data_IF_015937892557
#
_entry.id   IF_015937892557
#
_cell.length_a   1.000
_cell.length_b   1.000
_cell.length_c   1.000
_cell.angle_alpha   90.00
_cell.angle_beta   90.00
_cell.angle_gamma   90.00
#
_symmetry.space_group_name_H-M   'P 1'
#
loop_
_entity.id
_entity.type
_entity.pdbx_description
1 polymer ?
#
# COMPACT_ATOMS: atom_id res chain seq x y z
N UNK A 1 50.37 -9.53 42.52
CA UNK A 1 50.58 -9.33 40.62
C UNK A 1 49.87 -8.10 40.59
N UNK A 2 49.82 -6.98 40.14
CA UNK A 2 49.70 -5.70 40.11
C UNK A 2 49.43 -5.66 38.54
N UNK A 3 49.16 -6.18 37.76
CA UNK A 3 48.38 -6.23 36.61
C UNK A 3 47.14 -5.51 35.91
N UNK A 4 47.72 -4.17 35.91
CA UNK A 4 46.60 -3.05 35.18
C UNK A 4 45.34 -3.83 34.14
N UNK A 5 46.07 -4.72 33.52
CA UNK A 5 45.40 -5.63 32.47
C UNK A 5 44.46 -6.21 33.42
N UNK A 6 44.29 -6.81 34.59
CA UNK A 6 43.57 -7.66 34.97
C UNK A 6 42.33 -7.17 35.80
N UNK A 7 42.70 -5.37 36.36
CA UNK A 7 41.88 -4.38 36.67
C UNK A 7 41.12 -4.29 35.84
N UNK A 8 41.43 -3.88 34.54
CA UNK A 8 40.64 -3.46 33.56
C UNK A 8 39.32 -4.99 32.92
N UNK A 9 39.77 -6.09 33.22
CA UNK A 9 39.02 -6.90 32.85
C UNK A 9 38.41 -7.02 33.67
N UNK A 10 37.72 -6.71 35.12
CA UNK A 10 37.58 -7.18 36.30
C UNK A 10 36.38 -6.03 36.35
N UNK A 11 36.77 -5.15 35.49
CA UNK A 11 35.83 -3.66 35.58
C UNK A 11 34.93 -3.14 34.23
N UNK A 12 35.42 -4.28 33.36
CA UNK A 12 34.79 -4.45 32.16
C UNK A 12 33.50 -5.46 32.15
N UNK A 13 34.19 -6.47 33.14
CA UNK A 13 32.85 -7.67 33.43
C UNK A 13 32.24 -7.11 34.45
N UNK A 14 32.62 -6.53 35.42
CA UNK A 14 31.24 -5.27 36.32
C UNK A 14 30.40 -4.78 35.39
N UNK A 15 30.97 -3.97 34.35
CA UNK A 15 30.23 -2.93 33.20
C UNK A 15 28.97 -3.87 32.49
N UNK A 16 29.57 -5.30 32.56
CA UNK A 16 28.48 -6.22 31.70
C UNK A 16 27.79 -6.39 32.41
N UNK A 17 27.67 -6.79 33.58
CA UNK A 17 26.91 -7.21 34.96
C UNK A 17 25.96 -6.69 35.29
N UNK A 18 26.40 -4.77 35.48
CA UNK A 18 25.16 -4.18 35.54
C UNK A 18 24.43 -3.91 34.42
N UNK A 19 24.99 -3.41 33.29
CA UNK A 19 24.62 -3.19 31.99
C UNK A 19 23.60 -4.47 32.04
N UNK A 20 23.86 -5.76 31.81
CA UNK A 20 22.41 -6.80 31.86
C UNK A 20 22.27 -6.88 32.70
N UNK A 21 21.68 -6.21 33.98
CA UNK A 21 21.39 -5.77 34.96
C UNK A 21 20.10 -4.72 34.79
N UNK A 22 20.22 -3.56 33.91
CA UNK A 22 19.58 -2.74 33.68
C UNK A 22 19.00 -3.17 32.50
N UNK A 23 19.28 -3.92 31.29
CA UNK A 23 18.83 -4.44 30.37
C UNK A 23 17.54 -5.60 31.06
N UNK A 24 17.49 -6.00 31.72
CA UNK A 24 16.25 -7.12 32.51
C UNK A 24 15.57 -6.40 33.57
N UNK A 25 15.93 -5.54 34.01
CA UNK A 25 14.89 -4.89 35.32
C UNK A 25 14.43 -3.31 34.50
N UNK A 26 15.09 -3.16 33.18
CA UNK A 26 14.43 -1.94 32.75
C UNK A 26 14.07 -2.23 31.45
N UNK A 27 12.71 -3.01 31.30
CA UNK A 27 12.01 -3.10 30.00
C UNK A 27 12.04 -2.01 29.05
N UNK A 28 12.59 -1.61 28.32
CA UNK A 28 12.62 -0.83 26.86
C UNK A 28 11.04 -1.12 26.33
N UNK A 29 10.25 -0.07 26.13
CA UNK A 29 9.44 0.24 25.40
C UNK A 29 9.59 -0.31 24.01
N UNK A 30 8.89 -1.32 23.48
CA UNK A 30 9.19 -1.48 22.39
C UNK A 30 8.26 -0.81 21.22
N UNK A 31 8.58 -0.63 19.97
CA UNK A 31 8.33 -0.14 18.85
C UNK A 31 7.42 -0.68 18.39
N UNK A 32 6.33 0.26 18.40
CA UNK A 32 5.03 0.01 17.92
C UNK A 32 5.02 -0.73 16.39
N UNK A 33 4.11 -1.52 16.58
CA UNK A 33 4.03 -2.56 15.07
C UNK A 33 3.69 -1.74 14.11
N UNK A 34 3.13 -0.34 14.22
CA UNK A 34 2.73 0.91 13.58
C UNK A 34 3.73 1.74 12.82
N UNK A 35 4.98 1.69 13.59
CA UNK A 35 5.89 2.70 13.39
C UNK A 35 6.50 2.34 12.09
N UNK A 36 6.09 3.71 11.04
CA UNK A 36 6.72 4.13 9.81
C UNK A 36 8.15 3.88 9.67
N UNK A 37 8.39 2.97 8.83
CA UNK A 37 10.29 2.89 8.93
C UNK A 37 10.81 3.98 9.02
N UNK A 38 10.86 5.00 8.76
CA UNK A 38 11.54 6.38 8.46
C UNK A 38 11.13 7.23 9.33
N UNK A 39 10.55 6.86 10.87
CA UNK A 39 10.41 7.39 11.86
C UNK A 39 11.30 7.60 12.81
N UNK A 40 11.88 8.62 12.85
CA UNK A 40 13.28 8.34 14.25
C UNK A 40 12.90 9.00 15.23
N UNK A 41 13.50 8.56 16.29
CA UNK A 41 13.55 9.73 17.84
C UNK A 41 13.76 11.23 17.13
N UNK A 42 14.24 11.31 16.39
CA UNK A 42 15.40 12.90 16.45
C UNK A 42 14.19 13.38 15.30
N UNK A 43 13.51 12.59 14.16
CA UNK A 43 12.23 13.82 13.62
C UNK A 43 11.23 14.22 14.74
N UNK A 44 10.78 12.63 15.68
CA UNK A 44 9.86 13.09 17.19
C UNK A 44 9.94 14.38 17.75
N UNK A 45 11.56 14.44 17.97
CA UNK A 45 11.78 15.52 18.67
C UNK A 45 11.78 16.87 17.92
N UNK A 46 12.42 17.11 16.83
CA UNK A 46 12.48 17.81 16.07
C UNK A 46 10.62 18.18 15.56
N UNK A 47 10.03 17.46 15.39
CA UNK A 47 8.04 17.99 15.36
C UNK A 47 8.04 18.69 16.97
N UNK A 48 8.63 18.00 17.93
CA UNK A 48 7.98 18.29 19.27
C UNK A 48 8.60 20.37 19.03
N UNK A 49 10.01 20.38 18.66
CA UNK A 49 10.19 21.39 18.91
C UNK A 49 9.25 22.69 17.87
N UNK A 50 9.50 22.22 17.12
CA UNK A 50 8.75 22.89 16.21
C UNK A 50 7.32 23.14 16.50
N UNK A 51 6.38 22.24 17.18
CA UNK A 51 4.94 22.25 17.65
C UNK A 51 5.33 23.49 19.04
N UNK A 52 6.39 23.01 19.43
CA UNK A 52 6.54 24.24 20.66
C UNK A 52 6.64 25.98 20.26
N UNK A 53 7.42 26.04 18.96
CA UNK A 53 7.79 27.13 18.70
C UNK A 53 6.89 27.46 17.42
N UNK A 54 6.05 27.29 16.44
CA UNK A 54 4.32 27.45 16.43
C UNK A 54 3.46 27.88 17.85
N UNK A 55 3.49 27.45 18.89
CA UNK A 55 2.60 27.59 19.76
C UNK A 55 3.25 28.81 20.48
N UNK A 56 4.88 29.31 20.63
CA UNK A 56 4.97 31.10 21.30
C UNK A 56 4.89 31.74 20.14
N UNK A 57 4.79 31.45 18.93
CA UNK A 57 4.48 32.19 17.89
C UNK A 57 3.24 32.69 18.27
N UNK A 58 2.10 31.73 17.99
CA UNK A 58 0.96 32.10 17.65
C UNK A 58 0.03 32.69 19.34
N UNK A 59 0.35 32.37 20.03
CA UNK A 59 0.38 33.07 21.58
C UNK A 59 0.95 34.24 21.32
N UNK A 60 1.99 34.83 20.86
CA UNK A 60 2.64 36.08 21.67
C UNK A 60 1.69 37.57 20.33
N UNK A 61 1.25 38.09 21.66
CA UNK A 61 0.85 38.95 21.29
C UNK A 61 1.41 40.78 20.98
N UNK A 62 2.74 40.76 21.63
CA UNK A 62 3.25 41.45 21.27
C UNK A 62 4.01 41.81 19.87
N UNK A 63 3.86 42.91 18.78
CA UNK A 63 3.95 42.19 17.00
C UNK A 63 6.06 41.98 17.27
N UNK A 64 6.53 42.72 17.85
CA UNK A 64 8.22 42.88 17.89
C UNK A 64 8.72 41.20 18.08
N UNK A 65 8.01 41.00 19.17
CA UNK A 65 8.52 40.05 19.77
C UNK A 65 7.99 38.39 19.14
N UNK A 66 6.93 39.11 18.14
CA UNK A 66 6.13 37.97 17.21
C UNK A 66 7.04 37.89 16.30
N UNK A 67 7.52 38.46 15.85
CA UNK A 67 8.19 37.99 14.93
C UNK A 67 9.52 37.55 15.07
N UNK A 68 10.56 37.59 16.01
CA UNK A 68 11.44 37.25 16.32
C UNK A 68 10.91 35.43 16.55
N UNK A 69 9.76 35.26 16.91
CA UNK A 69 8.77 33.75 17.30
C UNK A 69 8.87 33.38 15.75
N UNK A 70 8.19 34.08 15.23
CA UNK A 70 8.11 33.73 13.54
C UNK A 70 9.15 33.07 12.75
N UNK A 71 10.49 33.67 12.87
CA UNK A 71 11.74 33.53 12.37
C UNK A 71 11.80 32.32 13.06
N UNK A 72 12.26 32.30 14.30
CA UNK A 72 12.74 30.45 15.12
C UNK A 72 11.44 29.85 14.54
N UNK A 73 10.15 30.15 14.69
CA UNK A 73 9.33 28.68 13.79
C UNK A 73 9.37 28.56 12.39
N UNK A 74 9.95 29.55 11.32
CA UNK A 74 10.24 29.20 9.93
C UNK A 74 11.26 28.64 9.90
N UNK A 75 12.38 28.78 10.78
CA UNK A 75 13.64 28.16 10.58
C UNK A 75 13.61 26.48 11.21
N UNK A 76 12.68 26.22 12.41
CA UNK A 76 12.81 24.73 12.33
C UNK A 76 11.67 24.25 11.64
N UNK A 77 10.63 25.17 11.13
CA UNK A 77 9.76 24.27 9.72
C UNK A 77 10.56 23.70 8.63
N UNK A 78 11.46 24.84 8.25
CA UNK A 78 12.49 24.46 6.71
C UNK A 78 13.19 23.33 7.32
N UNK A 79 14.06 23.08 8.46
CA UNK A 79 14.68 21.62 9.31
C UNK A 79 13.71 20.55 9.25
N UNK A 80 12.85 21.00 10.32
CA UNK A 80 12.12 19.75 9.90
C UNK A 80 11.33 19.27 8.65
N UNK A 81 11.21 19.54 8.00
CA UNK A 81 10.56 19.37 6.74
C UNK A 81 11.78 18.46 5.69
N UNK A 82 13.20 19.86 5.91
CA UNK A 82 14.24 18.63 5.28
C UNK A 82 14.26 17.37 6.09
N UNK A 83 14.87 17.08 7.02
CA UNK A 83 15.01 15.85 8.30
C UNK A 83 14.04 15.07 7.48
N UNK A 84 12.10 15.39 7.29
CA UNK A 84 11.40 14.35 6.76
C UNK A 84 11.85 13.91 5.11
N UNK A 85 12.04 14.49 4.80
CA UNK A 85 12.27 14.51 3.25
C UNK A 85 13.46 13.50 3.03
N UNK A 86 14.83 14.03 3.34
CA UNK A 86 15.62 12.89 3.90
C UNK A 86 15.87 11.41 4.30
N UNK A 87 14.82 11.59 5.69
CA UNK A 87 14.23 10.31 5.88
C UNK A 87 13.49 9.52 5.45
N UNK A 88 12.24 10.04 4.39
CA UNK A 88 11.62 9.19 3.63
C UNK A 88 12.55 8.80 2.24
N UNK A 89 13.28 9.45 1.93
CA UNK A 89 13.89 9.24 0.87
C UNK A 89 15.04 8.30 1.18
N UNK A 90 15.82 8.24 2.17
CA UNK A 90 16.71 7.21 2.51
C UNK A 90 16.08 5.80 2.91
N UNK A 91 14.83 6.07 3.51
CA UNK A 91 13.88 4.67 3.61
C UNK A 91 13.39 4.10 2.41
N UNK A 92 13.61 5.00 1.53
CA UNK A 92 13.13 4.54 0.25
C UNK A 92 13.83 3.43 -0.42
N UNK A 93 15.06 4.17 -0.89
CA UNK A 93 16.74 3.65 -1.11
C UNK A 93 16.32 2.57 -0.27
N UNK A 94 16.50 2.66 0.82
CA UNK A 94 16.97 1.35 1.69
C UNK A 94 15.66 0.06 1.52
N UNK A 95 14.66 0.61 0.90
CA UNK A 95 13.52 -0.48 0.51
C UNK A 95 14.13 -0.94 -0.56
N UNK A 96 14.61 -0.04 -2.00
CA UNK A 96 14.67 -0.62 -3.01
C UNK A 96 15.93 -1.54 -2.97
N UNK A 97 16.98 -0.86 -1.94
CA UNK A 97 17.63 -2.09 -2.28
C UNK A 97 17.71 -3.39 -1.40
N UNK A 98 16.64 -3.59 -1.06
CA UNK A 98 16.15 -5.28 -0.36
C UNK A 98 15.02 -5.64 -1.48
N UNK A 99 14.74 -5.38 -2.54
CA UNK A 99 14.30 -5.59 -3.60
C UNK A 99 14.87 -6.47 -4.36
N UNK A 100 14.44 -7.56 -4.77
CA UNK A 100 15.75 -8.68 -5.91
C UNK A 100 14.36 -9.28 -6.47
N UNK A 101 14.78 -9.95 -7.99
CA UNK A 101 14.11 -10.11 -9.20
C UNK A 101 13.30 -11.40 -8.68
N UNK A 102 13.34 -12.31 -7.28
CA UNK A 102 12.42 -12.92 -6.43
C UNK A 102 11.81 -12.87 -5.98
N UNK A 103 11.99 -11.36 -5.15
CA UNK A 103 10.59 -11.29 -4.15
C UNK A 103 10.04 -9.58 -3.87
N UNK A 104 10.42 -8.91 -5.23
CA UNK A 104 9.63 -8.13 -6.12
C UNK A 104 8.41 -7.91 -5.95
N UNK A 105 7.29 -9.28 -6.42
CA UNK A 105 5.93 -8.76 -6.75
C UNK A 105 5.74 -9.74 -5.09
N UNK A 106 6.48 -10.13 -4.52
CA UNK A 106 5.95 -10.46 -2.95
C UNK A 106 5.83 -9.21 -2.03
N UNK A 107 6.77 -7.96 -2.22
CA UNK A 107 6.85 -6.93 -2.03
C UNK A 107 5.84 -5.81 -2.44
N UNK A 108 6.09 -5.75 -3.64
CA UNK A 108 4.50 -5.04 -3.94
C UNK A 108 3.21 -5.57 -3.69
N UNK A 109 2.90 -6.66 -3.40
CA UNK A 109 1.69 -7.25 -3.04
C UNK A 109 1.60 -7.01 -1.93
N UNK A 110 2.38 -7.34 -0.75
CA UNK A 110 2.27 -6.97 0.84
C UNK A 110 2.67 -5.23 0.78
N UNK A 111 3.21 -4.59 0.67
CA UNK A 111 3.31 -3.11 0.68
C UNK A 111 2.09 -2.15 0.02
N UNK A 112 2.40 -2.60 -1.24
CA UNK A 112 0.88 -1.88 -2.57
C UNK A 112 -0.54 -2.38 -2.13
N UNK A 113 -0.53 -3.73 -2.61
CA UNK A 113 -1.95 -4.41 -2.61
C UNK A 113 -2.74 -4.64 -1.62
N UNK A 114 -1.31 -5.72 -0.50
CA UNK A 114 -2.70 -5.76 0.62
C UNK A 114 -3.24 -5.28 1.55
N UNK A 115 -2.30 -4.03 1.65
CA UNK A 115 -2.47 -2.76 2.54
C UNK A 115 -3.60 -1.93 2.20
N UNK A 116 -3.93 -1.39 0.85
CA UNK A 116 -4.91 -0.90 0.27
C UNK A 116 -6.39 -1.40 0.04
N UNK A 117 -6.00 -2.71 -0.41
CA UNK A 117 -7.21 -3.71 -0.91
C UNK A 117 -7.52 -4.15 0.62
N UNK A 118 -7.64 -4.24 1.46
CA UNK A 118 -7.88 -4.79 2.86
C UNK A 118 -8.17 -3.96 3.33
N UNK A 119 -8.27 -2.09 3.13
CA UNK A 119 -9.32 -1.73 3.18
C UNK A 119 -10.64 -2.36 2.28
N UNK A 120 -11.82 -2.89 3.32
CA UNK A 120 -12.64 -3.52 3.48
C UNK A 120 -13.51 -2.62 1.89
N UNK A 121 -13.47 -3.22 0.71
CA UNK A 121 -14.37 -2.50 -0.51
C UNK A 121 -15.87 -3.29 0.65
N UNK A 122 -16.19 -2.24 1.26
CA UNK A 122 -17.46 -1.59 1.66
C UNK A 122 -18.18 -1.54 -0.02
N UNK A 123 -19.14 -3.03 -0.36
CA UNK A 123 -19.76 -2.59 -1.69
C UNK A 123 -21.24 -1.97 -0.61
N UNK A 124 -21.55 -0.74 -0.74
CA UNK A 124 -22.99 0.25 0.15
C UNK A 124 -24.00 -0.76 -0.59
N UNK A 125 -25.00 -0.98 -0.13
CA UNK A 125 -26.67 -1.42 -0.68
C UNK A 125 -26.71 -0.34 -2.07
N UNK A 126 -26.59 -1.10 -3.21
CA UNK A 126 -27.52 -0.57 -4.27
C UNK A 126 -29.49 -0.09 -4.68
N UNK A 127 -29.63 0.79 -4.77
CA UNK A 127 -31.10 1.06 -5.16
C UNK A 127 -31.61 -0.09 -6.37
N UNK A 128 -32.68 -0.44 -6.05
CA UNK A 128 -33.42 -1.50 -7.12
C UNK A 128 -34.49 -0.39 -7.38
N UNK A 129 -34.82 -0.68 -9.37
CA UNK A 129 -35.84 -0.34 -10.17
C UNK A 129 -37.08 0.18 -8.93
N UNK A 130 -37.19 -0.94 -8.11
CA UNK A 130 -38.18 -1.48 -7.14
C UNK A 130 -38.33 -0.14 -6.21
N UNK A 131 -37.57 1.04 -5.75
CA UNK A 131 -37.23 1.88 -5.14
C UNK A 131 -36.47 1.23 -3.43
N UNK A 132 -36.07 -0.39 -3.80
CA UNK A 132 -35.52 -1.01 -2.62
C UNK A 132 -34.37 -1.20 -2.36
N UNK A 133 -33.74 -0.80 -1.33
CA UNK A 133 -31.90 -1.09 -1.18
C UNK A 133 -31.86 -2.66 -0.68
N UNK A 134 -30.88 -2.89 -1.59
CA UNK A 134 -30.12 -4.34 -1.09
C UNK A 134 -29.01 -4.29 0.16
N UNK A 135 -29.63 -5.18 0.75
CA UNK A 135 -29.33 -5.12 2.30
C UNK A 135 -28.00 -6.44 2.63
N UNK A 136 -27.86 -7.14 1.57
CA UNK A 136 -26.45 -7.69 1.71
C UNK A 136 -25.92 -7.73 0.81
N UNK A 137 -24.54 -8.31 0.73
CA UNK A 137 -23.55 -8.31 -0.41
C UNK A 137 -23.83 -9.19 -1.31
N UNK A 138 -24.76 -9.98 -1.84
CA UNK A 138 -25.04 -11.37 -2.25
C UNK A 138 -26.09 -10.77 -3.15
N UNK A 139 -26.93 -10.14 -2.56
CA UNK A 139 -27.84 -9.23 -3.26
C UNK A 139 -27.78 -7.98 -4.18
N UNK A 140 -26.57 -7.73 -3.37
CA UNK A 140 -25.98 -6.29 -4.52
C UNK A 140 -25.07 -6.95 -5.76
N UNK A 141 -24.50 -7.96 -5.26
CA UNK A 141 -23.68 -8.75 -6.45
C UNK A 141 -25.17 -9.13 -7.64
N UNK A 142 -25.63 -9.79 -6.93
CA UNK A 142 -26.74 -10.69 -8.03
C UNK A 142 -27.75 -9.12 -8.74
N UNK A 143 -28.17 -8.58 -7.90
CA UNK A 143 -28.88 -7.05 -8.91
C UNK A 143 -27.70 -6.52 -9.65
N UNK A 144 -26.50 -6.30 -9.43
CA UNK A 144 -25.60 -6.23 -10.36
C UNK A 144 -25.55 -6.99 -11.51
N UNK A 145 -25.23 -8.09 -11.54
CA UNK A 145 -25.17 -9.33 -12.30
C UNK A 145 -26.17 -8.99 -13.44
N UNK A 146 -27.52 -9.21 -12.85
CA UNK A 146 -28.84 -9.23 -13.83
C UNK A 146 -28.85 -7.82 -14.40
N UNK A 147 -28.62 -6.73 -13.96
CA UNK A 147 -29.17 -5.34 -14.93
C UNK A 147 -27.67 -5.12 -15.76
N UNK A 148 -26.75 -5.84 -15.54
CA UNK A 148 -25.50 -5.94 -16.59
C UNK A 148 -25.22 -6.98 -17.75
N UNK A 149 -25.77 -8.40 -17.40
CA UNK A 149 -25.59 -9.84 -17.72
C UNK A 149 -27.18 -10.18 -17.76
N UNK A 150 -28.31 -9.36 -18.37
CA UNK A 150 -29.78 -10.17 -17.97
C UNK A 150 -29.52 -11.03 -19.00
N UNK A 151 -30.66 -12.16 -18.69
CA UNK A 151 -31.05 -13.68 -19.16
C UNK A 151 -31.38 -13.51 -20.66
N UNK A 152 -29.98 -14.10 -21.66
CA UNK A 152 -31.08 -13.93 -22.75
C UNK A 152 -31.96 -14.61 -23.00
N UNK A 153 -33.19 -14.64 -23.58
CA UNK A 153 -34.72 -15.08 -23.53
C UNK A 153 -34.85 -14.76 -25.32
N UNK A 154 -35.19 -15.99 -26.01
CA UNK A 154 -35.56 -16.14 -27.35
C UNK A 154 -36.77 -15.22 -27.64
N UNK A 155 -38.13 -15.28 -26.68
CA UNK A 155 -39.40 -14.25 -26.36
C UNK A 155 -39.19 -12.95 -26.50
N UNK A 156 -38.37 -12.49 -25.70
CA UNK A 156 -37.80 -10.78 -26.03
C UNK A 156 -37.42 -10.55 -26.81
N UNK A 157 -36.67 -11.30 -27.99
CA UNK A 157 -35.98 -10.65 -29.11
C UNK A 157 -37.10 -10.13 -29.87
N UNK A 158 -36.73 -8.76 -30.80
CA UNK A 158 -37.41 -7.75 -31.94
C UNK A 158 -36.86 -9.16 -33.23
N UNK A 159 -37.78 -8.76 -34.24
CA UNK A 159 -37.59 -9.29 -35.19
C UNK A 159 -36.21 -9.82 -35.88
N UNK A 160 -35.40 -8.60 -35.93
CA UNK A 160 -33.98 -8.60 -36.48
C UNK A 160 -33.27 -9.59 -35.21
N UNK A 161 -33.52 -9.39 -34.28
CA UNK A 161 -32.30 -10.64 -33.35
C UNK A 161 -33.17 -11.77 -33.31
N UNK A 162 -34.11 -12.27 -33.98
CA UNK A 162 -34.84 -13.52 -34.23
C UNK A 162 -34.23 -14.14 -35.22
N UNK A 163 -33.86 -12.94 -36.62
CA UNK A 163 -33.62 -13.27 -37.78
C UNK A 163 -31.95 -13.66 -37.48
N UNK A 164 -31.11 -13.03 -37.09
CA UNK A 164 -29.92 -12.80 -36.82
C UNK A 164 -29.41 -13.85 -35.65
N UNK A 165 -30.48 -14.79 -34.73
CA UNK A 165 -30.39 -15.68 -34.32
C UNK A 165 -30.48 -17.22 -35.09
N UNK A 166 -31.48 -17.16 -36.07
CA UNK A 166 -31.69 -17.77 -37.07
C UNK A 166 -30.52 -18.03 -37.60
N UNK A 167 -29.81 -17.24 -38.41
CA UNK A 167 -28.92 -17.34 -38.94
C UNK A 167 -27.65 -18.02 -38.41
N UNK A 168 -27.08 -17.22 -37.04
CA UNK A 168 -26.06 -18.13 -36.07
C UNK A 168 -26.14 -19.55 -36.19
N UNK A 169 -27.68 -20.31 -36.22
CA UNK A 169 -28.03 -21.73 -36.18
C UNK A 169 -28.05 -22.27 -37.33
N UNK A 170 -28.24 -21.62 -38.77
CA UNK A 170 -28.74 -22.08 -39.82
C UNK A 170 -26.94 -21.96 -40.25
N UNK A 171 -26.39 -21.18 -40.06
CA UNK A 171 -24.74 -20.91 -40.74
C UNK A 171 -23.98 -21.71 -40.64
N UNK A 172 -24.06 -22.38 -39.48
CA UNK A 172 -22.62 -23.24 -38.92
C UNK A 172 -23.25 -24.85 -39.13
N UNK A 173 -22.53 -25.17 -40.33
CA UNK A 173 -22.07 -27.16 -40.22
C UNK A 173 -20.92 -27.05 -39.80
N UNK A 174 -20.92 -27.49 -38.52
CA UNK A 174 -19.57 -27.79 -37.24
C UNK A 174 -18.98 -29.13 -38.29
N UNK A 175 -19.55 -29.90 -39.39
CA UNK A 175 -18.98 -30.87 -40.58
C UNK A 175 -17.87 -30.31 -41.24
N UNK A 176 -18.02 -28.88 -41.89
CA UNK A 176 -16.70 -28.26 -42.14
C UNK A 176 -15.73 -27.56 -41.45
N UNK A 177 -16.11 -27.64 -40.12
CA UNK A 177 -14.75 -26.76 -38.95
C UNK A 177 -13.63 -27.67 -39.14
N UNK A 178 -12.26 -26.79 -39.18
CA UNK A 178 -11.42 -27.70 -39.30
C UNK A 178 -10.92 -27.63 -37.61
N UNK A 179 -10.68 -28.42 -36.89
CA UNK A 179 -10.08 -29.00 -35.43
C UNK A 179 -9.36 -27.95 -35.03
N UNK A 180 -9.61 -27.05 -34.51
CA UNK A 180 -8.44 -25.89 -33.98
C UNK A 180 -6.77 -26.63 -34.09
N UNK A 181 -5.98 -25.84 -34.45
CA UNK A 181 -4.56 -26.63 -34.47
C UNK A 181 -3.69 -26.14 -33.24
N UNK A 182 -2.73 -27.23 -33.02
CA UNK A 182 -1.67 -27.39 -31.93
C UNK A 182 -1.20 -26.16 -31.70
N UNK A 183 -1.26 -24.86 -32.15
CA UNK A 183 -0.38 -23.64 -32.36
C UNK A 183 -1.34 -23.12 -31.83
N UNK A 184 -2.95 -22.66 -32.40
CA UNK A 184 -3.89 -22.23 -31.56
C UNK A 184 -4.08 -22.73 -30.17
N UNK A 185 -4.38 -23.91 -30.13
CA UNK A 185 -4.66 -24.04 -28.10
C UNK A 185 -3.59 -23.74 -27.44
N UNK A 186 -1.97 -23.72 -27.88
CA UNK A 186 -1.53 -23.76 -27.11
C UNK A 186 -1.08 -21.90 -27.29
N UNK A 187 -1.65 -21.16 -27.53
CA UNK A 187 -1.79 -19.50 -27.58
C UNK A 187 -0.49 -19.17 -28.04
N UNK A 188 0.71 -19.81 -28.23
CA UNK A 188 2.56 -19.02 -28.46
C UNK A 188 2.50 -18.20 -29.31
N UNK A 189 1.87 -18.26 -30.16
CA UNK A 189 2.21 -17.16 -31.06
C UNK A 189 1.96 -15.52 -31.01
N UNK A 190 0.12 -16.09 -30.27
CA UNK A 190 -0.43 -14.80 -29.49
C UNK A 190 0.48 -13.96 -28.40
N UNK A 191 0.53 -15.08 -27.61
CA UNK A 191 1.57 -14.30 -26.29
C UNK A 191 2.92 -14.27 -26.88
N UNK A 192 3.56 -14.34 -27.88
CA UNK A 192 4.77 -14.03 -27.99
C UNK A 192 4.85 -13.24 -28.68
N UNK A 193 3.75 -12.60 -29.69
CA UNK A 193 3.43 -11.19 -30.39
C UNK A 193 3.39 -10.28 -29.52
N UNK A 194 2.51 -10.41 -28.52
CA UNK A 194 1.76 -9.40 -27.02
C UNK A 194 3.40 -9.14 -26.46
N UNK A 195 4.25 -10.02 -26.09
CA UNK A 195 5.14 -9.63 -25.29
C UNK A 195 6.03 -8.64 -26.00
N UNK A 196 6.78 -8.97 -27.30
CA UNK A 196 6.88 -8.44 -28.13
C UNK A 196 6.75 -7.04 -28.58
N UNK A 197 5.46 -6.62 -28.83
CA UNK A 197 5.22 -5.11 -28.72
C UNK A 197 5.35 -4.53 -27.78
N UNK A 198 5.47 -4.51 -26.10
CA UNK A 198 5.19 -3.84 -25.17
C UNK A 198 6.91 -3.74 -24.48
N UNK A 199 7.81 -3.95 -25.55
CA UNK A 199 8.89 -4.09 -24.91
C UNK A 199 9.79 -3.18 -26.03
N UNK A 200 9.57 -2.19 -26.42
CA UNK A 200 10.45 -0.79 -27.09
C UNK A 200 10.08 0.52 -26.93
#
# INVERSE_FOLDING_TARGET
CSNSSCLNTVVEEFGSIIYQACLYSMPTKKTSKHNVPWWSTEIGCARKRLNASRRRFQRCKNPIVRELYRNKYLYYRKDYNQMLTDAKTDSWKKFLLTIDAQNVWKKVYTYGVKREFMKKIEITGIKLPTEETTSSLDETINAVLQKSFPSDSEANDNNFQKDYRKAAYTGYSSFFDPSFSCDEVRGKNVIDSLWNQKFF
#
